data_IF_025664142147
#
_entry.id   IF_025664142147
#
_cell.length_a   1.000
_cell.length_b   1.000
_cell.length_c   1.000
_cell.angle_alpha   90.00
_cell.angle_beta   90.00
_cell.angle_gamma   90.00
#
_symmetry.space_group_name_H-M   'P 1'
#
loop_
_entity.id
_entity.type
_entity.pdbx_description
1 polymer ?
#
# COMPACT_ATOMS: atom_id res chain seq x y z
N UNK A 1 -12.90 -14.25 17.17
CA UNK A 1 -13.15 -13.99 15.75
C UNK A 1 -14.55 -13.42 15.53
N UNK A 2 -14.33 -12.34 14.59
CA UNK A 2 -15.45 -11.27 14.78
C UNK A 2 -16.19 -11.94 13.52
N UNK A 3 -17.40 -11.71 13.15
CA UNK A 3 -18.48 -11.88 12.11
C UNK A 3 -18.73 -10.72 11.44
N UNK A 4 -18.56 -10.12 10.71
CA UNK A 4 -18.75 -8.78 9.79
C UNK A 4 -18.43 -9.13 8.37
N UNK A 5 -18.72 -7.90 7.56
CA UNK A 5 -18.58 -7.92 6.34
C UNK A 5 -17.22 -7.66 5.90
N UNK A 6 -16.87 -8.04 5.37
CA UNK A 6 -15.26 -8.23 4.84
C UNK A 6 -15.62 -6.78 3.61
N UNK A 7 -15.13 -5.96 3.41
CA UNK A 7 -14.98 -5.15 3.08
C UNK A 7 -13.45 -5.15 2.19
N UNK A 8 -13.09 -5.40 0.45
CA UNK A 8 -11.99 -5.22 0.70
C UNK A 8 -11.67 -4.53 -1.19
N UNK A 9 -10.73 -3.74 -1.43
CA UNK A 9 -10.02 -3.38 -2.56
C UNK A 9 -9.41 -4.05 -3.25
N UNK A 10 -8.77 -4.39 -4.58
CA UNK A 10 -8.09 -5.03 -5.23
C UNK A 10 -7.39 -4.30 -6.13
N UNK A 11 -6.34 -4.19 -6.49
CA UNK A 11 -5.86 -3.60 -7.46
C UNK A 11 -4.76 -4.74 -8.23
N UNK A 12 -4.88 -5.03 -9.61
CA UNK A 12 -4.36 -5.99 -10.03
C UNK A 12 -3.88 -5.33 -11.37
N UNK A 13 -2.50 -6.22 -12.15
CA UNK A 13 -2.20 -5.98 -13.56
C UNK A 13 -2.81 -6.01 -14.52
N UNK A 14 -4.25 -7.26 -14.39
CA UNK A 14 -4.98 -7.48 -15.30
C UNK A 14 -6.33 -7.81 -14.67
N UNK A 15 -7.32 -6.61 -14.19
CA UNK A 15 -8.26 -6.45 -14.12
C UNK A 15 -9.72 -7.26 -14.12
N UNK A 16 -9.67 -7.78 -15.48
CA UNK A 16 -10.08 -9.26 -16.26
C UNK A 16 -9.81 -10.55 -15.40
N UNK A 17 -8.99 -10.38 -15.28
CA UNK A 17 -8.41 -11.73 -14.58
C UNK A 17 -8.65 -12.07 -13.29
N UNK A 18 -8.62 -10.98 -12.89
CA UNK A 18 -8.85 -10.75 -10.94
C UNK A 18 -10.07 -11.06 -10.89
N UNK A 19 -11.25 -10.37 -11.50
CA UNK A 19 -12.62 -10.55 -11.36
C UNK A 19 -12.71 -11.93 -11.36
N UNK A 20 -12.17 -12.60 -12.74
CA UNK A 20 -12.72 -14.14 -13.18
C UNK A 20 -12.28 -14.89 -12.16
N UNK A 21 -10.98 -14.60 -11.80
CA UNK A 21 -10.10 -15.80 -10.17
C UNK A 21 -11.01 -15.09 -8.85
N UNK A 22 -11.53 -14.20 -9.03
CA UNK A 22 -12.95 -13.42 -7.78
C UNK A 22 -14.11 -14.71 -7.87
N UNK A 23 -14.31 -14.48 -9.11
CA UNK A 23 -15.88 -15.34 -9.25
C UNK A 23 -15.49 -16.55 -8.84
N UNK A 24 -14.15 -17.43 -9.31
CA UNK A 24 -14.21 -18.71 -9.26
C UNK A 24 -13.62 -18.93 -7.76
N UNK A 25 -12.71 -18.23 -7.46
CA UNK A 25 -12.42 -18.80 -6.13
C UNK A 25 -12.49 -18.39 -4.67
N UNK A 26 -13.75 -17.52 -4.64
CA UNK A 26 -14.58 -16.45 -3.74
C UNK A 26 -15.86 -16.72 -3.82
N UNK A 27 -16.38 -16.71 -4.83
CA UNK A 27 -17.96 -16.92 -5.06
C UNK A 27 -18.18 -18.38 -6.13
N UNK A 28 -17.36 -19.29 -5.91
CA UNK A 28 -17.83 -20.76 -6.29
C UNK A 28 -17.72 -20.68 -7.42
N UNK A 29 -17.40 -20.15 -8.27
CA UNK A 29 -17.99 -20.10 -10.06
C UNK A 29 -19.53 -19.56 -10.00
N UNK A 30 -20.08 -19.25 -9.28
CA UNK A 30 -21.70 -19.34 -9.72
C UNK A 30 -22.24 -17.86 -9.94
N UNK A 31 -22.91 -17.97 -11.09
CA UNK A 31 -23.74 -16.42 -11.38
C UNK A 31 -23.64 -15.84 -10.16
N UNK A 32 -23.56 -14.31 -11.05
CA UNK A 32 -24.53 -13.17 -9.66
C UNK A 32 -26.27 -13.32 -9.63
N UNK A 33 -26.35 -13.26 -8.93
CA UNK A 33 -28.40 -13.38 -8.77
C UNK A 33 -28.93 -12.27 -8.96
N UNK A 34 -27.65 -10.58 -9.27
CA UNK A 34 -28.03 -9.27 -9.54
C UNK A 34 -26.92 -8.67 -10.45
N UNK A 35 -27.16 -8.35 -11.49
CA UNK A 35 -25.76 -7.39 -12.57
C UNK A 35 -26.53 -6.04 -12.84
N UNK A 36 -25.94 -4.79 -12.82
CA UNK A 36 -25.90 -3.53 -12.84
C UNK A 36 -24.66 -3.09 -13.91
N UNK A 37 -24.78 -2.88 -15.06
CA UNK A 37 -23.44 -2.43 -15.83
C UNK A 37 -24.05 -0.88 -16.36
N UNK A 38 -22.85 0.17 -15.79
CA UNK A 38 -23.10 1.65 -16.57
C UNK A 38 -24.71 2.20 -16.11
N UNK A 39 -24.97 1.66 -14.91
CA UNK A 39 -26.23 1.96 -14.11
C UNK A 39 -27.56 1.65 -14.88
N UNK A 40 -27.03 0.46 -15.46
CA UNK A 40 -28.51 -0.01 -15.92
C UNK A 40 -28.54 -1.99 -15.63
N UNK A 41 -30.03 -1.89 -15.76
CA UNK A 41 -30.08 -3.44 -15.32
C UNK A 41 -29.53 -4.24 -15.77
N UNK A 42 -28.41 -5.66 -16.34
CA UNK A 42 -28.70 -6.66 -17.18
C UNK A 42 -29.53 -7.94 -16.55
N UNK A 43 -29.51 -8.99 -17.68
CA UNK A 43 -29.83 -10.61 -17.32
C UNK A 43 -28.68 -10.63 -17.15
N UNK A 44 -28.41 -11.75 -16.16
CA UNK A 44 -27.50 -13.11 -15.88
C UNK A 44 -27.63 -13.82 -16.91
N UNK A 45 -26.33 -13.79 -17.84
CA UNK A 45 -25.80 -15.54 -18.23
C UNK A 45 -24.58 -15.90 -17.72
N UNK A 46 -24.46 -17.31 -17.61
CA UNK A 46 -23.37 -17.52 -16.42
C UNK A 46 -21.90 -17.69 -16.86
N UNK A 47 -21.62 -16.38 -18.38
CA UNK A 47 -20.17 -16.46 -18.50
C UNK A 47 -20.00 -14.85 -18.55
N UNK A 48 -20.64 -13.94 -18.02
CA UNK A 48 -20.48 -12.87 -18.21
C UNK A 48 -20.34 -11.88 -17.40
N UNK A 49 -19.29 -11.98 -16.03
CA UNK A 49 -18.52 -10.95 -15.42
C UNK A 49 -17.34 -10.30 -16.75
N UNK A 50 -16.56 -11.07 -16.80
CA UNK A 50 -15.62 -10.73 -17.78
C UNK A 50 -15.33 -10.05 -19.19
N UNK A 51 -16.81 -10.80 -20.01
CA UNK A 51 -17.57 -9.55 -20.95
C UNK A 51 -17.73 -8.31 -20.45
N UNK A 52 -18.21 -8.38 -19.40
CA UNK A 52 -18.68 -6.78 -19.08
C UNK A 52 -17.78 -5.74 -18.29
N UNK A 53 -16.60 -7.05 -17.80
CA UNK A 53 -15.47 -6.05 -17.61
C UNK A 53 -14.87 -5.63 -19.05
N UNK A 54 -14.73 -6.28 -20.10
CA UNK A 54 -13.81 -6.06 -21.39
C UNK A 54 -15.22 -4.77 -22.09
N UNK A 55 -16.18 -4.89 -21.80
CA UNK A 55 -17.14 -4.37 -22.54
C UNK A 55 -17.84 -2.49 -22.09
N UNK A 56 -18.17 -3.22 -21.03
CA UNK A 56 -18.84 -1.72 -19.81
C UNK A 56 -17.73 -0.24 -20.26
N UNK A 57 -18.67 0.22 -20.03
CA UNK A 57 -18.21 2.20 -20.61
C UNK A 57 -17.04 2.51 -19.18
N UNK A 58 -17.52 2.56 -17.80
CA UNK A 58 -17.22 2.53 -16.93
C UNK A 58 -17.02 2.01 -15.65
N UNK A 59 -18.07 1.21 -14.93
CA UNK A 59 -18.24 0.40 -14.37
C UNK A 59 -19.26 -0.77 -14.23
N UNK A 60 -19.46 -1.50 -13.07
CA UNK A 60 -20.32 -2.96 -12.86
C UNK A 60 -20.58 -3.44 -11.27
N UNK A 61 -21.62 -3.79 -11.16
CA UNK A 61 -22.07 -4.21 -9.66
C UNK A 61 -22.32 -5.65 -10.26
N UNK A 62 -21.75 -6.73 -9.20
CA UNK A 62 -22.30 -8.06 -9.13
C UNK A 62 -22.18 -8.17 -7.91
N UNK A 63 -24.12 -8.96 -7.52
CA UNK A 63 -24.44 -9.25 -6.72
C UNK A 63 -24.70 -10.75 -6.10
N UNK A 64 -23.93 -11.54 -4.79
CA UNK A 64 -24.91 -12.71 -4.83
C UNK A 64 -25.42 -12.25 -3.71
N UNK A 65 -26.40 -12.71 -3.35
CA UNK A 65 -27.56 -12.01 -2.36
C UNK A 65 -27.06 -12.59 -1.08
N UNK A 66 -26.39 -13.78 -0.39
CA UNK A 66 -26.22 -14.41 0.87
C UNK A 66 -24.43 -14.56 0.79
N UNK A 67 -24.03 -13.95 -0.17
CA UNK A 67 -22.76 -14.49 -0.30
C UNK A 67 -21.67 -12.48 -0.21
N UNK A 68 -22.66 -11.76 -0.87
CA UNK A 68 -21.73 -10.37 -1.28
C UNK A 68 -21.61 -9.87 -2.52
N UNK A 69 -21.11 -8.87 -2.48
CA UNK A 69 -20.97 -8.45 -4.10
C UNK A 69 -19.67 -8.02 -4.33
N UNK A 70 -19.40 -7.28 -5.94
CA UNK A 70 -18.31 -6.91 -6.52
C UNK A 70 -18.84 -5.58 -7.08
N UNK A 71 -17.81 -4.71 -6.96
CA UNK A 71 -17.82 -3.42 -7.68
C UNK A 71 -16.22 -3.25 -8.36
N UNK A 72 -16.72 -3.15 -9.88
CA UNK A 72 -15.74 -3.09 -10.70
C UNK A 72 -15.75 -2.03 -11.14
N UNK A 73 -14.39 -1.19 -11.41
CA UNK A 73 -14.49 0.17 -11.71
C UNK A 73 -13.27 0.30 -12.98
N UNK A 74 -13.38 0.11 -14.43
CA UNK A 74 -12.42 -0.30 -15.68
C UNK A 74 -11.05 0.30 -15.46
N UNK A 75 -11.12 1.29 -14.84
CA UNK A 75 -9.84 1.65 -14.94
C UNK A 75 -8.94 2.10 -13.39
N UNK A 76 -9.03 1.60 -12.71
CA UNK A 76 -8.91 1.58 -11.36
C UNK A 76 -8.35 0.30 -10.60
N UNK A 77 -9.97 -0.10 -9.90
CA UNK A 77 -10.07 -0.96 -8.54
C UNK A 77 -11.11 -2.33 -8.86
N UNK A 78 -10.91 -3.63 -8.26
CA UNK A 78 -12.12 -4.54 -8.02
C UNK A 78 -11.97 -4.27 -6.54
N UNK A 79 -13.65 -3.64 -5.84
CA UNK A 79 -13.87 -3.26 -4.68
C UNK A 79 -14.78 -4.91 -4.41
N UNK A 80 -14.55 -5.70 -3.40
CA UNK A 80 -15.96 -6.59 -2.96
C UNK A 80 -16.44 -6.81 -1.63
N UNK A 81 -17.19 -7.27 -1.36
CA UNK A 81 -17.86 -7.17 -0.27
C UNK A 81 -18.01 -9.30 0.60
N UNK A 82 -17.62 -9.46 1.25
CA UNK A 82 -18.05 -11.00 1.67
C UNK A 82 -18.86 -10.78 2.92
N UNK A 83 -20.00 -11.30 2.89
CA UNK A 83 -20.83 -11.17 3.90
C UNK A 83 -20.32 -12.25 4.84
N UNK A 84 -20.86 -11.91 6.23
CA UNK A 84 -20.90 -12.71 7.79
C UNK A 84 -19.62 -13.66 7.68
N UNK A 85 -18.15 -13.63 7.03
CA UNK A 85 -17.23 -14.27 7.34
C UNK A 85 -16.59 -13.99 8.50
N UNK A 86 -16.36 -15.44 8.73
CA UNK A 86 -15.51 -15.51 10.00
C UNK A 86 -13.95 -15.65 9.42
N UNK A 87 -13.02 -14.85 9.33
CA UNK A 87 -11.71 -15.06 8.74
C UNK A 87 -10.70 -14.18 10.00
N UNK A 88 -9.62 -14.56 10.44
CA UNK A 88 -8.34 -14.36 11.00
C UNK A 88 -7.42 -13.55 9.75
N UNK A 89 -6.59 -12.64 10.30
CA UNK A 89 -5.60 -12.09 9.12
C UNK A 89 -5.08 -12.85 7.97
N UNK A 90 -4.81 -14.15 8.33
CA UNK A 90 -4.20 -15.25 8.30
C UNK A 90 -5.39 -15.79 7.40
N UNK A 91 -6.20 -16.12 7.47
CA UNK A 91 -7.21 -16.51 6.46
C UNK A 91 -7.68 -15.62 5.13
N UNK A 92 -7.39 -14.43 5.44
CA UNK A 92 -7.16 -13.62 4.43
C UNK A 92 -6.06 -13.59 3.56
N UNK A 93 -4.64 -13.83 3.86
CA UNK A 93 -4.04 -14.06 3.31
C UNK A 93 -4.34 -15.36 2.05
N UNK A 94 -4.73 -16.21 3.07
CA UNK A 94 -4.66 -17.72 1.80
C UNK A 94 -5.37 -17.22 1.07
N UNK A 95 -7.14 -16.90 1.50
CA UNK A 95 -7.85 -16.46 0.44
C UNK A 95 -7.30 -15.81 -0.60
N UNK A 96 -6.49 -14.92 -0.16
CA UNK A 96 -6.24 -13.86 -1.68
C UNK A 96 -5.03 -14.13 -2.21
N UNK A 97 -4.18 -15.51 -1.81
CA UNK A 97 -3.08 -15.99 -2.33
C UNK A 97 -2.98 -16.33 -3.67
N UNK A 98 -4.50 -17.29 -4.31
CA UNK A 98 -3.97 -17.50 -5.60
C UNK A 98 -4.66 -15.98 -6.69
N UNK A 99 -4.90 -15.29 -6.28
CA UNK A 99 -5.33 -13.99 -6.45
C UNK A 99 -4.26 -12.92 -7.63
N UNK A 100 -4.62 -12.73 -8.66
CA UNK A 100 -3.77 -11.72 -9.62
C UNK A 100 -3.44 -10.12 -8.99
N UNK A 101 -3.31 -9.97 -8.01
CA UNK A 101 -3.44 -8.55 -7.38
C UNK A 101 -1.79 -7.76 -6.97
N UNK A 102 -1.97 -6.69 -6.65
CA UNK A 102 -1.03 -6.49 -6.33
C UNK A 102 -0.67 -5.43 -4.99
N UNK A 103 -1.96 -4.97 -4.98
CA UNK A 103 -2.55 -4.11 -3.03
C UNK A 103 -3.29 -4.50 -3.17
N UNK A 104 -3.77 -3.90 -2.03
CA UNK A 104 -4.94 -4.75 -0.99
C UNK A 104 -5.05 -3.68 0.04
N UNK A 105 -6.46 -2.89 -0.19
CA UNK A 105 -7.12 -2.15 1.42
C UNK A 105 -8.60 -2.81 2.31
N UNK A 106 -8.46 -3.31 2.63
CA UNK A 106 -9.58 -3.47 3.99
C UNK A 106 -10.40 -2.31 4.84
N UNK A 107 -11.39 -2.06 4.50
CA UNK A 107 -12.04 -1.48 5.10
C UNK A 107 -12.28 -1.47 6.98
N UNK A 108 -12.61 -0.78 7.40
CA UNK A 108 -12.83 -0.85 8.86
C UNK A 108 -14.35 -1.72 9.40
N UNK A 109 -13.94 -3.16 10.00
CA UNK A 109 -15.12 -3.46 10.57
C UNK A 109 -16.18 -2.91 11.78
N UNK A 110 -15.62 -1.68 11.96
CA UNK A 110 -15.91 -0.94 12.80
C UNK A 110 -16.75 0.73 12.19
N UNK A 111 -18.33 -0.04 11.98
CA UNK A 111 -19.34 1.07 10.75
C UNK A 111 -18.85 2.50 11.98
N UNK A 112 -18.67 2.25 12.99
CA UNK A 112 -19.22 3.73 13.76
C UNK A 112 -17.63 4.47 13.51
N UNK A 113 -16.57 4.60 12.80
CA UNK A 113 -15.44 5.28 12.40
C UNK A 113 -16.03 5.94 11.42
N UNK A 114 -17.14 5.90 10.75
CA UNK A 114 -18.00 6.55 9.69
C UNK A 114 -19.23 7.26 10.20
N UNK A 115 -19.24 7.38 11.35
CA UNK A 115 -20.68 7.83 12.15
C UNK A 115 -20.44 9.30 11.94
N UNK A 116 -21.16 10.10 12.41
CA UNK A 116 -20.77 11.64 12.36
C UNK A 116 -20.03 12.53 13.43
N UNK A 117 -20.25 11.62 14.76
CA UNK A 117 -19.68 11.75 16.26
C UNK A 117 -17.83 11.50 16.11
N UNK A 118 -17.50 10.71 15.52
CA UNK A 118 -16.09 10.45 15.26
C UNK A 118 -15.44 10.78 13.27
N UNK A 119 -15.99 10.31 12.66
CA UNK A 119 -15.63 10.57 11.72
C UNK A 119 -14.04 10.91 11.11
N UNK A 120 -13.50 9.23 11.73
CA UNK A 120 -12.37 9.46 11.51
C UNK A 120 -11.95 9.10 9.68
N UNK A 121 -11.31 9.76 8.65
CA UNK A 121 -11.16 9.87 7.84
C UNK A 121 -9.53 9.09 7.77
N UNK A 122 -9.77 7.42 7.40
CA UNK A 122 -8.51 7.16 7.52
C UNK A 122 -7.49 7.30 6.19
N UNK A 123 -6.32 7.01 5.94
CA UNK A 123 -6.00 7.67 4.97
C UNK A 123 -5.77 6.02 3.87
N UNK A 124 -5.82 5.87 2.86
CA UNK A 124 -5.91 5.38 1.93
C UNK A 124 -4.90 5.15 0.65
N UNK A 125 -5.16 3.99 -0.41
CA UNK A 125 -4.13 4.09 -1.51
C UNK A 125 -4.41 4.94 -2.55
N UNK A 126 -5.61 6.17 -2.22
CA UNK A 126 -6.42 6.70 -3.14
C UNK A 126 -7.62 6.31 -3.60
N UNK A 127 -8.19 7.13 -4.46
CA UNK A 127 -9.80 7.17 -5.00
C UNK A 127 -9.22 5.52 -6.57
N UNK A 128 -9.80 4.64 -6.27
CA UNK A 128 -10.72 4.20 -5.58
C UNK A 128 -10.42 3.40 -4.56
N UNK A 129 -9.89 3.27 -3.75
CA UNK A 129 -9.17 2.68 -2.86
C UNK A 129 -10.78 2.29 -1.63
N UNK A 130 -10.61 1.56 -0.79
CA UNK A 130 -11.55 1.57 0.44
C UNK A 130 -10.49 2.60 1.34
N UNK A 131 -10.62 2.88 2.66
CA UNK A 131 -9.73 3.52 3.12
C UNK A 131 -9.35 2.64 3.84
N UNK A 132 -8.15 2.59 4.51
CA UNK A 132 -7.33 1.71 5.25
C UNK A 132 -8.15 1.35 6.89
N UNK A 133 -8.65 0.30 7.09
CA UNK A 133 -9.55 0.55 8.15
C UNK A 133 -8.90 -0.62 8.89
N UNK A 134 -8.74 -1.85 9.11
CA UNK A 134 -8.36 -2.78 10.16
C UNK A 134 -7.01 -3.46 9.46
N UNK A 135 -6.77 -3.28 8.04
CA UNK A 135 -5.11 -3.23 7.35
C UNK A 135 -5.06 -3.32 5.72
N UNK A 136 -4.21 -3.78 5.69
CA UNK A 136 -3.62 -3.47 4.22
C UNK A 136 -2.38 -4.30 3.27
N UNK A 137 -2.41 -4.71 2.25
CA UNK A 137 -1.69 -6.07 1.70
C UNK A 137 -0.65 -5.42 -0.09
N UNK A 138 0.00 -6.12 0.15
CA UNK A 138 1.04 -6.12 -0.74
C UNK A 138 1.53 -6.99 -1.55
N UNK A 139 1.21 -7.50 -2.51
CA UNK A 139 2.02 -8.69 -3.54
C UNK A 139 2.94 -7.94 -4.52
N UNK A 140 3.80 -9.08 -4.55
CA UNK A 140 4.76 -9.03 -5.68
C UNK A 140 5.22 -7.52 -6.28
N UNK A 141 5.13 -7.31 -7.31
CA UNK A 141 4.98 -5.32 -7.39
C UNK A 141 4.44 -4.64 -6.87
N UNK A 142 3.46 -4.73 -6.19
CA UNK A 142 2.96 -4.24 -5.20
C UNK A 142 3.64 -3.31 -4.28
N UNK A 143 4.46 -3.95 -3.82
CA UNK A 143 5.28 -3.51 -2.74
C UNK A 143 5.94 -2.43 -3.01
N UNK A 144 6.54 -2.40 -4.47
CA UNK A 144 7.03 -1.05 -5.30
C UNK A 144 6.27 -0.06 -5.55
N UNK A 145 5.09 0.42 -4.80
CA UNK A 145 4.07 1.33 -4.29
C UNK A 145 4.93 2.17 -2.66
N UNK A 146 5.32 1.40 -1.89
CA UNK A 146 6.32 1.75 -0.99
C UNK A 146 7.41 2.57 -1.34
N UNK A 147 7.85 3.84 -0.69
CA UNK A 147 9.08 4.04 -1.46
C UNK A 147 10.29 2.79 -0.77
N UNK A 148 10.19 2.18 0.27
CA UNK A 148 10.89 0.95 0.23
C UNK A 148 10.07 -0.28 1.39
N UNK A 149 10.39 -1.47 0.57
CA UNK A 149 9.64 -2.69 2.02
C UNK A 149 9.97 -2.78 3.14
N UNK A 150 11.74 -2.08 3.47
CA UNK A 150 11.98 -2.18 4.77
C UNK A 150 10.79 -1.56 5.65
N UNK A 151 9.99 -0.57 5.15
CA UNK A 151 9.14 0.45 6.15
C UNK A 151 8.45 -0.53 6.76
N UNK A 152 7.81 -1.56 6.09
CA UNK A 152 7.01 -2.83 6.89
C UNK A 152 7.02 -3.69 8.07
N UNK A 153 8.23 -3.28 8.27
CA UNK A 153 8.94 -4.01 9.53
C UNK A 153 9.69 -3.23 10.93
N UNK A 154 8.67 -1.75 10.41
CA UNK A 154 9.64 -1.00 11.43
C UNK A 154 8.06 0.08 11.81
N UNK A 155 6.88 -0.13 11.89
CA UNK A 155 5.69 0.16 12.10
C UNK A 155 4.95 -0.56 13.34
N UNK A 156 4.36 0.61 13.89
CA UNK A 156 3.42 -0.07 15.17
C UNK A 156 2.02 -0.95 14.77
N UNK A 157 2.40 -1.79 13.85
CA UNK A 157 1.41 -2.86 13.47
C UNK A 157 2.08 -4.73 13.69
N UNK A 158 1.28 -5.16 13.35
CA UNK A 158 1.35 -6.63 13.07
C UNK A 158 1.59 -7.13 11.85
N UNK A 159 2.84 -7.75 11.39
CA UNK A 159 3.27 -7.75 9.88
C UNK A 159 2.59 -9.52 9.84
N UNK A 160 2.20 -9.76 8.41
CA UNK A 160 2.46 -11.21 8.40
C UNK A 160 2.96 -11.26 6.80
N UNK A 161 3.74 -12.09 6.80
CA UNK A 161 4.42 -12.91 5.43
C UNK A 161 3.30 -13.79 4.99
N UNK A 162 2.96 -14.02 3.72
CA UNK A 162 2.51 -14.59 2.97
C UNK A 162 3.14 -15.68 1.75
N UNK A 163 2.62 -16.37 0.93
CA UNK A 163 3.11 -17.20 0.22
C UNK A 163 3.27 -15.92 -1.08
N UNK A 164 3.79 -16.70 -2.24
CA UNK A 164 4.14 -15.20 -3.41
C UNK A 164 4.54 -13.97 -2.98
N UNK A 165 5.15 -13.61 -1.92
CA UNK A 165 5.69 -12.34 -2.03
C UNK A 165 4.46 -11.64 -1.35
N UNK A 166 3.65 -12.08 -0.46
CA UNK A 166 3.00 -11.46 -0.04
C UNK A 166 3.14 -10.57 1.45
N UNK A 167 2.70 -9.49 1.91
CA UNK A 167 2.78 -9.12 3.40
C UNK A 167 1.29 -8.26 3.43
N UNK A 168 0.71 -9.18 4.62
CA UNK A 168 -0.24 -7.90 5.36
C UNK A 168 0.27 -7.58 6.05
N UNK A 169 -0.16 -5.86 6.82
CA UNK A 169 -0.10 -5.52 7.43
C UNK A 169 -1.61 -5.10 8.47
N UNK A 170 -1.86 -5.09 9.54
CA UNK A 170 -3.05 -5.36 10.45
C UNK A 170 -2.51 -4.43 11.44
N UNK A 171 -3.56 -3.36 11.19
CA UNK A 171 -3.58 -1.90 11.94
C UNK A 171 -4.31 -2.00 13.59
N UNK A 172 -4.79 -2.94 13.91
CA UNK A 172 -5.30 -3.38 15.36
C UNK A 172 -5.87 -4.30 15.02
N UNK A 173 -5.99 -5.19 16.71
CA UNK A 173 -6.58 -6.55 17.23
C UNK A 173 -7.97 -6.14 16.02
N UNK A 174 -8.38 -7.53 15.89
CA UNK A 174 -9.45 -7.56 15.25
C UNK A 174 -10.59 -7.84 15.94
N UNK A 175 -10.35 -8.14 17.60
CA UNK A 175 -10.90 -8.47 18.78
C UNK A 175 -11.07 -7.85 19.40
N UNK A 176 -10.51 -6.31 18.80
CA UNK A 176 -10.90 -5.22 19.47
C UNK A 176 -12.25 -4.30 19.77
N UNK A 177 -12.18 -3.75 20.40
CA UNK A 177 -13.64 -2.77 20.88
C UNK A 177 -13.43 -1.65 19.61
N UNK A 178 -14.09 -1.48 19.18
CA UNK A 178 -14.34 0.06 18.19
C UNK A 178 -13.54 1.25 19.12
N UNK A 179 -13.25 1.81 19.86
CA UNK A 179 -12.27 3.57 20.38
C UNK A 179 -10.91 2.18 20.68
N UNK A 180 -11.03 1.00 21.06
CA UNK A 180 -9.46 0.75 21.20
C UNK A 180 -8.81 0.55 19.58
N UNK A 181 -9.75 -0.61 18.89
CA UNK A 181 -9.35 -0.29 17.54
C UNK A 181 -8.91 0.87 17.09
N UNK A 182 -9.52 1.97 17.25
CA UNK A 182 -9.60 3.55 16.52
C UNK A 182 -7.99 3.98 16.98
N UNK A 183 -7.92 3.70 18.30
CA UNK A 183 -6.40 3.77 19.07
C UNK A 183 -5.16 3.00 18.36
N UNK A 184 -5.75 1.69 18.43
CA UNK A 184 -4.33 1.10 17.87
C UNK A 184 -4.18 1.45 16.42
N UNK A 185 -5.39 1.53 15.29
CA UNK A 185 -4.77 1.74 13.85
C UNK A 185 -4.27 3.29 13.62
N UNK A 186 -4.52 4.03 14.53
CA UNK A 186 -4.38 5.33 14.17
C UNK A 186 -2.58 5.83 14.01
N UNK A 187 -2.36 5.29 14.46
CA UNK A 187 -0.59 5.50 14.41
C UNK A 187 0.17 4.80 13.32
N UNK A 188 -0.63 3.29 13.01
CA UNK A 188 -0.25 2.41 11.96
C UNK A 188 -0.64 3.25 10.75
N UNK A 189 -1.19 3.99 10.33
CA UNK A 189 -2.26 4.31 9.27
C UNK A 189 -0.93 5.86 8.97
N UNK A 190 -0.74 6.41 9.99
CA UNK A 190 -0.09 7.87 10.05
C UNK A 190 0.95 7.34 9.66
N UNK A 191 1.87 6.39 10.73
CA UNK A 191 3.20 5.78 10.11
C UNK A 191 3.08 5.44 7.92
N UNK A 192 2.28 4.62 7.67
CA UNK A 192 2.17 4.04 6.55
C UNK A 192 2.60 5.12 5.72
N UNK A 193 1.25 5.67 5.71
CA UNK A 193 1.22 6.87 4.97
C UNK A 193 2.55 7.89 4.31
N UNK A 194 3.46 8.04 5.32
CA UNK A 194 4.76 8.60 4.74
C UNK A 194 5.50 7.61 3.62
N UNK A 195 5.34 6.68 3.08
CA UNK A 195 5.90 5.82 2.67
C UNK A 195 4.75 5.21 1.76
N UNK A 196 3.88 5.68 1.40
CA UNK A 196 2.77 5.48 0.39
C UNK A 196 3.19 6.18 -1.00
N UNK A 197 3.71 5.76 -1.67
CA UNK A 197 3.96 6.76 -3.62
C UNK A 197 2.46 6.84 -3.91
N UNK A 198 1.22 6.25 -3.36
CA UNK A 198 0.43 7.42 -4.33
C UNK A 198 -0.58 6.82 -5.62
N UNK A 199 -1.12 6.88 -6.22
CA UNK A 199 -1.75 6.71 -7.44
C UNK A 199 -0.64 7.44 -8.43
N UNK A 200 -0.17 6.70 -9.77
CA UNK A 200 0.12 7.56 -10.89
C UNK A 200 0.04 8.88 -11.33
N UNK A 201 -1.69 9.13 -11.47
CA UNK A 201 -2.40 10.53 -11.96
C UNK A 201 -2.28 11.66 -11.06
N UNK A 202 -1.06 11.36 -9.66
CA UNK A 202 -0.64 12.28 -8.65
C UNK A 202 0.49 12.72 -9.09
N UNK A 203 1.20 12.84 -10.38
CA UNK A 203 1.68 13.11 -10.54
C UNK A 203 1.89 15.08 -10.58
N UNK A 204 1.22 15.72 -10.49
CA UNK A 204 1.04 16.89 -10.80
C UNK A 204 0.80 17.43 -9.29
N UNK A 205 0.76 16.84 -8.16
CA UNK A 205 0.34 16.99 -6.97
C UNK A 205 1.79 16.87 -6.10
N UNK A 206 2.82 15.92 -6.16
CA UNK A 206 4.02 15.75 -5.70
C UNK A 206 5.19 16.67 -6.09
N UNK A 207 5.21 16.94 -6.85
CA UNK A 207 6.52 17.92 -7.86
C UNK A 207 5.89 19.46 -8.18
N UNK A 208 5.43 19.96 -7.30
CA UNK A 208 4.84 21.63 -6.71
C UNK A 208 6.38 22.33 -7.06
N UNK A 209 7.83 21.60 -6.74
CA UNK A 209 8.74 22.23 -7.09
C UNK A 209 9.67 21.65 -7.73
N UNK A 210 9.80 22.12 -8.63
CA UNK A 210 11.43 21.61 -9.88
C UNK A 210 12.57 22.00 -9.34
N UNK A 211 12.61 22.47 -7.79
CA UNK A 211 14.29 22.69 -7.45
C UNK A 211 14.21 21.41 -6.47
N UNK A 212 13.11 20.50 -6.35
CA UNK A 212 13.67 19.38 -5.43
C UNK A 212 14.32 18.26 -6.07
N UNK A 213 14.29 18.18 -7.24
CA UNK A 213 15.49 17.48 -8.31
C UNK A 213 16.90 17.91 -8.73
N UNK A 214 17.29 19.08 -7.72
CA UNK A 214 18.48 19.21 -7.85
C UNK A 214 19.78 18.75 -7.55
N UNK A 215 20.40 17.80 -8.63
CA UNK A 215 21.42 17.32 -7.96
C UNK A 215 22.53 16.99 -9.04
N UNK A 216 23.56 16.20 -8.39
CA UNK A 216 24.00 15.68 -9.70
C UNK A 216 24.16 14.45 -10.29
N UNK A 217 23.20 14.46 -11.87
CA UNK A 217 23.27 12.99 -12.32
C UNK A 217 24.19 12.30 -12.88
N UNK A 218 24.88 10.59 -12.30
CA UNK A 218 25.76 10.42 -12.91
C UNK A 218 25.19 9.20 -13.59
N UNK A 219 25.59 9.88 -15.24
CA UNK A 219 25.04 8.69 -15.88
C UNK A 219 25.70 7.39 -16.16
N UNK A 220 26.87 7.02 -16.00
CA UNK A 220 27.49 5.53 -15.83
C UNK A 220 26.89 5.10 -14.49
N UNK A 221 26.11 5.61 -13.22
CA UNK A 221 25.46 4.63 -12.13
C UNK A 221 24.26 4.97 -12.25
N UNK A 222 23.30 5.73 -13.72
CA UNK A 222 22.02 5.90 -13.34
C UNK A 222 21.57 6.51 -12.12
N UNK A 223 22.69 7.40 -11.73
CA UNK A 223 21.98 7.66 -10.54
C UNK A 223 22.02 9.03 -10.14
N UNK A 224 21.57 9.97 -8.89
CA UNK A 224 21.19 11.25 -8.77
C UNK A 224 21.32 11.20 -7.32
N UNK A 225 22.98 11.91 -7.00
CA UNK A 225 23.22 12.50 -6.37
C UNK A 225 23.30 14.09 -5.61
N UNK A 226 22.45 14.30 -4.58
CA UNK A 226 21.95 15.23 -3.87
C UNK A 226 22.86 15.33 -2.49
N UNK A 227 23.59 17.03 -2.46
CA UNK A 227 24.95 17.18 -1.47
C UNK A 227 23.93 18.20 -0.68
N UNK A 228 24.18 17.44 0.40
CA UNK A 228 23.93 18.31 2.22
C UNK A 228 25.03 18.61 2.98
N UNK A 229 25.20 20.00 2.32
CA UNK A 229 26.35 20.96 3.12
C UNK A 229 25.71 21.15 4.65
N UNK A 230 24.05 21.91 4.79
CA UNK A 230 24.21 22.22 5.91
C UNK A 230 22.95 22.51 6.02
N UNK A 231 21.87 21.77 5.80
CA UNK A 231 19.80 21.85 5.94
C UNK A 231 20.04 20.61 6.36
N UNK A 232 18.51 20.39 6.51
CA UNK A 232 17.42 19.43 6.98
C UNK A 232 17.04 19.12 5.93
N UNK A 233 17.39 17.27 6.08
CA UNK A 233 16.40 16.63 4.89
C UNK A 233 14.86 16.23 5.00
N UNK A 234 14.04 16.99 4.48
CA UNK A 234 12.21 16.59 5.08
C UNK A 234 11.90 15.72 4.77
N UNK A 235 10.91 14.79 5.65
CA UNK A 235 10.07 13.68 4.92
C UNK A 235 9.40 13.30 3.62
N UNK A 236 8.87 14.89 3.42
CA UNK A 236 8.47 15.00 1.98
C UNK A 236 9.70 15.16 0.87
N UNK A 237 10.83 15.48 1.05
CA UNK A 237 11.74 15.37 0.13
C UNK A 237 11.73 13.91 -0.04
N UNK A 238 12.50 13.42 0.81
CA UNK A 238 12.65 11.68 0.80
C UNK A 238 11.37 10.52 -0.06
N UNK A 239 10.33 11.04 0.33
CA UNK A 239 9.50 10.34 -0.50
C UNK A 239 8.92 11.53 -2.12
N UNK A 240 9.13 12.26 -2.12
CA UNK A 240 9.17 12.98 -3.71
C UNK A 240 10.09 12.51 -4.25
N UNK A 241 11.74 12.12 -4.21
CA UNK A 241 12.66 11.78 -4.49
C UNK A 241 12.38 10.27 -5.11
N UNK A 242 12.12 9.34 -3.89
CA UNK A 242 11.63 8.12 -4.56
C UNK A 242 10.17 7.94 -5.54
N UNK A 243 9.73 8.94 -5.36
CA UNK A 243 8.22 9.01 -6.19
C UNK A 243 9.20 9.74 -7.48
N UNK A 244 10.18 10.09 -7.47
CA UNK A 244 10.95 10.62 -9.26
C UNK A 244 11.45 9.24 -9.54
N UNK A 245 12.05 8.45 -9.30
CA UNK A 245 12.16 7.12 -9.34
C UNK A 245 11.14 6.02 -9.92
N UNK A 246 10.07 6.02 -9.04
CA UNK A 246 9.11 4.86 -9.40
C UNK A 246 8.31 5.81 -10.44
N UNK A 247 7.74 6.83 -10.22
CA UNK A 247 7.51 7.15 -11.65
C UNK A 247 8.09 7.39 -13.29
N UNK A 248 9.17 7.23 -12.98
CA UNK A 248 10.71 7.57 -14.15
C UNK A 248 10.25 9.24 -14.58
N UNK A 249 10.33 9.94 -13.93
CA UNK A 249 10.06 11.22 -13.93
C UNK A 249 11.07 12.49 -14.61
N UNK A 250 12.15 11.63 -14.72
CA UNK A 250 13.13 12.44 -15.57
C UNK A 250 13.25 11.76 -17.32
N UNK A 251 13.52 12.80 -18.17
CA UNK A 251 13.63 12.73 -19.93
C UNK A 251 14.09 11.31 -19.96
N UNK A 252 13.28 10.80 -20.73
CA UNK A 252 13.41 9.05 -20.70
C UNK A 252 14.90 9.03 -21.54
N UNK A 253 15.53 10.24 -21.83
CA UNK A 253 17.46 10.29 -22.01
C UNK A 253 18.24 10.09 -21.04
N UNK A 254 17.36 10.02 -19.86
CA UNK A 254 17.94 9.94 -18.31
C UNK A 254 17.77 9.75 -17.03
N UNK A 255 17.58 8.17 -17.35
CA UNK A 255 16.88 7.29 -16.07
C UNK A 255 17.50 7.26 -14.70
N UNK A 256 16.88 7.41 -13.83
CA UNK A 256 17.20 6.86 -12.33
C UNK A 256 17.10 6.08 -11.94
N UNK A 257 18.06 5.34 -11.79
CA UNK A 257 17.45 3.76 -10.99
C UNK A 257 17.72 3.80 -9.46
N UNK A 258 18.56 5.06 -8.55
CA UNK A 258 19.02 5.24 -7.41
C UNK A 258 19.20 6.81 -7.12
N UNK A 259 19.07 6.95 -6.03
CA UNK A 259 18.76 8.32 -5.58
C UNK A 259 19.92 8.75 -3.82
N UNK A 260 20.96 8.71 -3.92
CA UNK A 260 22.37 9.09 -2.78
C UNK A 260 21.96 10.69 -1.81
N UNK A 261 22.00 10.32 -0.95
CA UNK A 261 22.18 11.54 -0.50
C UNK A 261 23.59 11.61 0.58
N UNK A 262 24.44 12.62 0.02
CA UNK A 262 25.85 13.27 0.16
C UNK A 262 25.86 14.50 1.28
N UNK A 263 26.24 14.49 2.29
CA UNK A 263 26.04 14.56 3.68
C UNK A 263 27.83 15.29 3.43
N UNK A 264 28.07 16.79 3.87
CA UNK A 264 28.90 17.15 4.25
C UNK A 264 29.63 16.57 6.00
N UNK A 265 28.66 16.68 6.53
CA UNK A 265 28.65 16.57 7.99
C UNK A 265 28.17 15.41 8.15
N UNK A 266 29.30 14.00 9.37
CA UNK A 266 29.00 12.67 9.73
C UNK A 266 28.29 12.46 10.36
N UNK A 267 28.17 14.03 11.07
CA UNK A 267 26.72 13.65 12.32
C UNK A 267 25.19 13.91 11.66
N UNK A 268 25.19 14.35 10.57
CA UNK A 268 23.96 15.05 10.02
C UNK A 268 23.58 13.69 9.54
N UNK A 269 24.52 12.94 8.68
CA UNK A 269 24.27 11.64 7.96
C UNK A 269 23.80 10.82 8.65
N UNK A 270 24.26 10.75 10.16
CA UNK A 270 24.49 9.72 11.02
C UNK A 270 22.50 10.01 11.86
N UNK A 271 22.34 11.48 11.85
CA UNK A 271 21.09 11.33 11.91
C UNK A 271 19.85 11.26 10.97
N UNK A 272 20.21 11.51 9.77
CA UNK A 272 19.55 10.50 8.60
C UNK A 272 19.24 9.70 8.41
N UNK A 273 20.52 8.54 8.85
CA UNK A 273 20.29 7.42 8.34
C UNK A 273 19.67 6.26 8.40
N UNK A 274 18.72 6.58 9.26
CA UNK A 274 17.96 5.81 9.97
C UNK A 274 16.32 5.77 8.65
N UNK A 275 16.01 7.09 8.56
CA UNK A 275 15.02 7.33 7.75
C UNK A 275 15.30 7.35 5.96
N UNK A 276 16.14 7.68 6.23
CA UNK A 276 16.73 7.33 4.19
C UNK A 276 16.84 5.90 4.31
N UNK A 277 17.21 5.17 4.75
CA UNK A 277 17.24 3.63 4.99
C UNK A 277 15.90 3.19 5.04
N UNK A 278 14.88 3.47 5.71
CA UNK A 278 13.76 3.04 5.25
C UNK A 278 12.76 3.70 4.14
N UNK A 279 13.49 4.71 3.51
CA UNK A 279 12.76 5.16 2.45
C UNK A 279 13.88 4.03 0.87
N UNK A 280 14.62 3.62 1.17
CA UNK A 280 15.10 3.15 0.15
C UNK A 280 16.23 3.69 -0.24
N UNK A 281 16.59 5.07 0.13
CA UNK A 281 17.52 5.97 -0.83
C UNK A 281 18.73 5.97 0.01
N UNK A 282 19.95 5.95 -0.70
CA UNK A 282 21.88 5.60 -0.39
C UNK A 282 22.05 7.05 0.46
N UNK A 283 22.52 6.51 1.64
CA UNK A 283 23.48 8.02 2.73
C UNK A 283 25.22 7.51 2.98
N UNK A 284 25.29 8.65 2.37
CA UNK A 284 26.68 8.60 2.24
C UNK A 284 27.46 10.43 2.43
N UNK A 285 28.67 9.49 3.27
CA UNK A 285 29.18 11.12 4.32
C UNK A 285 30.71 10.71 3.94
N UNK A 286 31.45 12.07 4.23
CA UNK A 286 33.25 12.16 4.59
C UNK A 286 33.64 11.70 5.99
N UNK A 287 34.34 10.51 5.85
CA UNK A 287 34.98 9.95 6.67
C UNK A 287 36.74 10.03 6.34
N UNK A 288 37.50 10.73 7.26
CA UNK A 288 38.72 10.91 7.10
C UNK A 288 39.02 11.53 5.99
N UNK A 289 38.48 12.55 5.43
CA UNK A 289 38.80 12.97 4.33
C UNK A 289 38.57 11.89 2.85
N UNK A 290 37.33 10.91 2.93
CA UNK A 290 37.11 10.21 1.99
C UNK A 290 35.74 9.78 2.08
N UNK A 291 34.91 10.18 0.80
CA UNK A 291 33.46 9.75 0.74
C UNK A 291 33.31 8.29 0.51
N UNK A 292 32.29 7.81 2.33
CA UNK A 292 31.85 6.57 2.33
C UNK A 292 30.97 6.68 2.38
N UNK A 293 29.90 5.08 1.67
CA UNK A 293 28.37 4.71 1.79
C UNK A 293 28.82 4.02 3.43
N UNK A 294 27.40 4.62 3.88
CA UNK A 294 27.43 4.03 5.27
C UNK A 294 26.05 3.29 5.76
N UNK A 295 24.81 3.24 4.81
CA UNK A 295 23.97 3.04 4.16
C UNK A 295 24.08 1.21 4.14
N UNK A 296 24.77 0.94 3.86
CA UNK A 296 25.04 -0.75 2.95
C UNK A 296 25.66 -1.37 4.10
N UNK A 297 25.87 -1.03 5.57
CA UNK A 297 26.39 -1.92 6.79
C UNK A 297 25.60 -1.56 7.71
N UNK A 298 24.51 -0.79 7.44
CA UNK A 298 23.28 0.05 8.62
C UNK A 298 22.55 -0.89 9.14
N UNK A 299 22.72 -1.39 10.62
CA UNK A 299 21.66 -2.35 11.18
C UNK A 299 21.20 -1.39 11.87
N UNK A 300 19.59 -1.36 11.43
CA UNK A 300 18.78 -0.68 12.06
C UNK A 300 18.33 -1.55 13.83
N UNK A 301 18.15 -0.72 14.28
CA UNK A 301 17.68 -0.91 15.92
C UNK A 301 16.18 -2.16 16.03
N UNK A 302 15.89 -2.59 16.69
CA UNK A 302 15.08 -3.58 16.62
C UNK A 302 13.94 -2.73 16.85
N UNK A 303 13.04 -2.68 16.02
CA UNK A 303 11.64 -2.02 15.86
C UNK A 303 10.38 -2.36 17.47
N UNK A 304 10.40 -1.07 18.13
CA UNK A 304 9.56 -1.39 19.26
C UNK A 304 7.94 -1.32 18.63
N UNK A 305 7.58 -2.60 19.14
CA UNK A 305 6.55 -3.30 18.54
C UNK A 305 5.18 -2.79 19.26
N UNK A 306 4.01 -2.57 19.50
CA UNK A 306 2.77 -2.07 20.49
C UNK A 306 2.41 -3.41 21.22
N UNK A 307 2.35 -3.54 22.24
CA UNK A 307 2.11 -4.17 23.59
C UNK A 307 1.00 -5.07 22.50
N UNK A 308 -0.07 -4.41 22.28
CA UNK A 308 -1.66 -5.96 21.57
C UNK A 308 -0.66 -6.47 20.26
N UNK A 309 0.17 -6.07 19.49
CA UNK A 309 1.20 -6.76 18.62
C UNK A 309 1.55 -7.67 19.27
N UNK A 310 2.50 -7.67 20.65
CA UNK A 310 3.76 -8.21 21.33
C UNK A 310 2.60 -9.38 21.48
N UNK A 311 1.18 -9.41 22.14
CA UNK A 311 0.59 -10.60 22.56
C UNK A 311 -0.05 -11.46 21.44
N UNK A 312 -0.11 -10.68 20.84
CA UNK A 312 -0.88 -11.62 19.52
C UNK A 312 0.27 -12.35 18.84
N UNK A 313 1.62 -11.92 18.56
CA UNK A 313 2.53 -12.51 18.08
C UNK A 313 3.38 -13.55 18.90
N UNK A 314 2.99 -13.61 20.31
CA UNK A 314 3.25 -14.82 21.41
C UNK A 314 2.50 -15.47 21.39
N UNK A 315 0.67 -15.62 20.85
CA UNK A 315 -0.46 -16.69 20.80
C UNK A 315 -0.17 -17.53 19.31
N UNK A 316 0.94 -17.67 18.87
CA UNK A 316 1.53 -18.31 17.32
C UNK A 316 2.46 -19.09 18.18
#
# INVERSE_FOLDING_TARGET
MHTADMDISLIGIDLPLLLEQIQKELFAGEPPSSLKVDSERREITQSQIVYWAETCEKDFRATWAEQGYVLYDRNSVVRLSLFDRKCSSEDVLRLLAPLTWSTASFSSIHKSWFDWDIRYVAPDFGWPHWDWGWGCAFKGDGHERLTSRRCLNYGPWRLLRGPHDTSLVQFHDLGADDATALEQAKPGHQFLKKFDMGDRQLKDFYFENEELLRGLYLTDERQLRIVIADRPVSEREMLEQRAAVYYGLNDSDKPIDSICYVFILEEQAREHLHALWLHGLQCRTFINAREQRIDDSYQPPASVKPEWVRQLEAQQ
#
